data_IF_640236027376
#
_entry.id   IF_640236027376
#
_cell.length_a   1.000
_cell.length_b   1.000
_cell.length_c   1.000
_cell.angle_alpha   90.00
_cell.angle_beta   90.00
_cell.angle_gamma   90.00
#
_symmetry.space_group_name_H-M   'P 1'
#
loop_
_entity.id
_entity.type
_entity.pdbx_description
1 polymer ?
#
# COMPACT_ATOMS: atom_id res chain seq x y z
N UNK A 1 1.79 17.72 -5.60
CA UNK A 1 1.68 16.42 -6.69
C UNK A 1 3.06 16.14 -7.10
N UNK A 2 3.87 15.72 -6.68
CA UNK A 2 5.38 15.11 -7.75
C UNK A 2 5.05 14.37 -8.79
N UNK A 3 4.85 14.35 -9.73
CA UNK A 3 4.84 13.78 -11.08
C UNK A 3 6.86 13.03 -10.96
N UNK A 4 6.72 11.73 -10.87
CA UNK A 4 8.05 11.25 -10.95
C UNK A 4 7.80 10.76 -12.67
N UNK A 5 8.42 11.88 -13.84
CA UNK A 5 8.11 10.91 -15.32
C UNK A 5 9.98 11.24 -15.56
N UNK A 6 10.46 10.30 -15.02
CA UNK A 6 11.84 10.03 -15.21
C UNK A 6 12.39 8.43 -15.78
N UNK A 7 11.58 8.32 -17.19
CA UNK A 7 11.88 7.27 -18.06
C UNK A 7 13.49 7.16 -17.93
N UNK A 8 14.05 6.88 -17.32
CA UNK A 8 15.68 6.58 -17.53
C UNK A 8 15.58 5.70 -18.46
N UNK A 9 16.17 6.11 -19.54
CA UNK A 9 16.90 5.66 -21.08
C UNK A 9 17.90 5.18 -20.97
N UNK A 10 17.99 3.58 -20.99
CA UNK A 10 19.40 2.80 -20.58
C UNK A 10 19.25 2.71 -21.89
N UNK A 11 21.04 3.01 -22.17
CA UNK A 11 21.86 3.27 -23.30
C UNK A 11 22.87 1.86 -23.42
N UNK A 12 23.09 0.79 -24.59
CA UNK A 12 24.16 -0.11 -24.66
C UNK A 12 25.91 0.69 -24.53
N UNK A 13 26.32 -0.15 -24.78
CA UNK A 13 27.59 0.48 -24.31
C UNK A 13 28.43 0.78 -25.88
N UNK A 14 27.56 0.79 -26.61
CA UNK A 14 28.14 1.43 -27.87
C UNK A 14 27.09 2.85 -27.96
N UNK A 15 26.84 3.37 -27.09
CA UNK A 15 25.79 4.70 -26.78
C UNK A 15 24.77 4.42 -27.86
N UNK A 16 24.10 3.58 -28.08
CA UNK A 16 22.66 3.57 -28.85
C UNK A 16 22.23 3.37 -27.93
N UNK A 17 20.91 3.90 -27.83
CA UNK A 17 19.78 4.14 -27.13
C UNK A 17 18.91 2.49 -27.73
N UNK A 18 18.74 1.79 -26.95
CA UNK A 18 17.50 0.57 -26.75
C UNK A 18 16.51 0.91 -27.22
N UNK A 19 16.00 1.32 -28.66
CA UNK A 19 14.78 1.10 -29.24
C UNK A 19 13.78 2.08 -29.07
N UNK A 20 13.21 3.33 -29.90
CA UNK A 20 11.88 3.59 -29.67
C UNK A 20 11.34 2.80 -30.70
N UNK A 21 10.76 1.58 -30.35
CA UNK A 21 10.03 0.96 -30.97
C UNK A 21 8.66 1.41 -30.24
N UNK A 22 8.04 2.90 -30.61
CA UNK A 22 6.97 2.96 -30.14
C UNK A 22 5.79 3.01 -31.04
N UNK A 23 4.97 1.62 -31.10
CA UNK A 23 3.76 1.76 -32.19
C UNK A 23 3.00 2.25 -30.66
N UNK A 24 2.00 2.85 -30.82
CA UNK A 24 0.60 2.96 -29.62
C UNK A 24 0.56 2.26 -28.61
N UNK A 25 0.62 2.59 -27.09
CA UNK A 25 0.96 1.49 -26.00
C UNK A 25 -0.51 0.62 -26.53
N UNK A 26 -0.23 -0.67 -26.86
CA UNK A 26 -1.42 -1.65 -27.05
C UNK A 26 -2.14 -1.71 -25.67
N UNK A 27 -3.48 -1.19 -25.88
CA UNK A 27 -5.01 -1.44 -24.72
C UNK A 27 -4.74 -2.15 -24.01
N UNK A 28 -4.55 -1.94 -22.25
CA UNK A 28 -4.68 -2.87 -21.59
C UNK A 28 -5.95 -4.37 -21.60
N UNK A 29 -5.36 -5.42 -22.16
CA UNK A 29 -5.94 -6.71 -21.53
C UNK A 29 -7.29 -6.61 -20.84
N UNK A 30 -8.65 -6.96 -20.56
CA UNK A 30 -8.73 -6.98 -19.51
C UNK A 30 -8.90 -8.05 -18.96
N UNK A 31 -8.95 -8.17 -17.40
CA UNK A 31 -8.53 -9.04 -16.75
C UNK A 31 -10.16 -9.91 -16.13
N UNK A 32 -10.58 -11.18 -15.96
CA UNK A 32 -11.52 -11.65 -16.01
C UNK A 32 -11.46 -11.65 -14.32
N UNK A 33 -11.08 -12.53 -14.08
CA UNK A 33 -10.50 -12.92 -12.61
C UNK A 33 -10.97 -11.55 -11.57
N UNK A 34 -11.35 -11.46 -10.28
CA UNK A 34 -11.48 -10.92 -9.00
C UNK A 34 -9.79 -10.61 -8.62
N UNK A 35 -9.45 -9.95 -8.72
CA UNK A 35 -8.25 -9.46 -7.95
C UNK A 35 -8.50 -8.34 -6.55
N UNK A 36 -7.25 -8.63 -5.96
CA UNK A 36 -7.22 -7.98 -4.42
C UNK A 36 -6.10 -8.10 -4.22
N UNK A 37 -5.45 -6.51 -4.33
CA UNK A 37 -3.57 -6.48 -3.83
C UNK A 37 -3.99 -6.16 -2.35
N UNK A 38 -3.42 -6.45 -1.62
CA UNK A 38 -2.99 -6.26 -0.11
C UNK A 38 -1.80 -5.51 0.07
N UNK A 39 -2.37 -4.23 -0.76
CA UNK A 39 -1.59 -2.80 -0.66
C UNK A 39 -0.94 -2.87 0.85
N UNK A 40 0.54 -3.48 0.96
CA UNK A 40 0.84 -3.14 1.91
C UNK A 40 2.43 -1.55 1.67
N UNK A 41 1.80 -0.82 2.76
CA UNK A 41 2.51 0.60 2.74
C UNK A 41 4.10 0.48 2.33
N UNK A 42 4.72 1.05 1.49
CA UNK A 42 5.72 1.44 1.30
C UNK A 42 6.75 0.30 0.42
N UNK A 43 5.78 -0.37 -0.17
CA UNK A 43 6.76 -1.77 -1.26
C UNK A 43 6.30 -1.40 -2.80
N UNK A 44 6.13 0.02 -2.74
CA UNK A 44 5.72 -0.18 -4.20
C UNK A 44 4.00 -0.31 -4.85
N UNK A 45 3.26 -1.15 -4.13
CA UNK A 45 1.84 -1.03 -4.43
C UNK A 45 1.07 0.43 -4.39
N UNK A 46 1.54 1.62 -4.63
CA UNK A 46 0.84 2.44 -5.42
C UNK A 46 1.31 2.77 -7.00
N UNK A 47 2.42 1.75 -7.42
CA UNK A 47 2.60 1.65 -9.04
C UNK A 47 1.72 0.17 -9.23
N UNK A 48 2.21 -0.46 -8.64
CA UNK A 48 1.15 -1.81 -9.22
C UNK A 48 -0.20 -1.62 -9.28
N UNK A 49 -0.79 -0.86 -8.55
CA UNK A 49 -2.23 -0.18 -8.51
C UNK A 49 -2.67 0.74 -9.74
N UNK A 50 -1.98 1.69 -10.03
CA UNK A 50 -2.15 2.14 -10.90
C UNK A 50 -1.33 1.32 -12.80
N UNK A 51 -0.86 0.49 -12.26
CA UNK A 51 -0.66 -0.58 -13.58
C UNK A 51 -1.80 -0.86 -13.53
N UNK A 52 -2.64 -1.68 -12.76
CA UNK A 52 -3.63 -2.37 -12.72
C UNK A 52 -4.80 -1.76 -13.21
N UNK A 53 -4.87 -0.62 -12.42
CA UNK A 53 -6.54 0.47 -12.88
C UNK A 53 -6.76 0.10 -14.44
N UNK A 54 -6.16 0.15 -15.71
CA UNK A 54 -7.10 0.31 -17.25
C UNK A 54 -7.25 -1.27 -17.09
N UNK A 55 -6.94 -2.19 -16.63
CA UNK A 55 -7.72 -3.62 -16.84
C UNK A 55 -8.69 -4.06 -16.32
N UNK A 56 -9.46 -2.85 -15.52
CA UNK A 56 -10.80 -3.16 -14.88
C UNK A 56 -11.52 -1.72 -15.33
N UNK A 57 -12.85 -2.46 -15.81
CA UNK A 57 -14.05 -1.58 -15.38
C UNK A 57 -14.30 -0.27 -14.39
N UNK A 58 -14.06 0.83 -14.66
CA UNK A 58 -14.12 2.06 -13.32
C UNK A 58 -14.89 1.79 -12.23
N UNK A 59 -15.78 1.51 -12.33
CA UNK A 59 -17.29 0.86 -11.66
C UNK A 59 -17.09 -0.45 -10.90
N UNK A 60 -16.39 -1.08 -11.13
CA UNK A 60 -15.70 -2.61 -10.62
C UNK A 60 -14.91 -2.46 -9.62
N UNK A 61 -14.58 -0.84 -9.29
CA UNK A 61 -13.18 -0.56 -8.52
C UNK A 61 -13.35 -0.60 -7.57
N UNK A 62 -13.13 -1.08 -6.12
CA UNK A 62 -13.33 -0.61 -5.05
C UNK A 62 -12.41 0.73 -4.79
N UNK A 63 -13.53 2.14 -3.89
CA UNK A 63 -12.74 3.21 -3.96
C UNK A 63 -12.00 3.25 -2.55
N UNK A 64 -12.45 2.23 -1.82
CA UNK A 64 -11.62 2.08 -0.22
C UNK A 64 -9.95 1.88 -0.46
N UNK A 65 -9.23 2.61 -0.05
CA UNK A 65 -7.78 2.30 -0.33
C UNK A 65 -7.05 2.03 1.16
N UNK A 66 -7.52 2.60 1.80
CA UNK A 66 -6.95 2.61 3.59
C UNK A 66 -6.99 1.44 4.38
N UNK A 67 -7.72 1.68 5.56
CA UNK A 67 -7.99 0.28 6.15
C UNK A 67 -9.69 0.35 6.43
N UNK A 68 -10.90 1.11 6.07
CA UNK A 68 -11.84 1.18 6.10
C UNK A 68 -12.87 0.04 5.51
N UNK A 69 -12.57 -1.42 4.90
CA UNK A 69 -13.08 -2.03 4.34
C UNK A 69 -14.48 -2.37 5.07
N UNK A 70 -14.23 -2.72 6.32
CA UNK A 70 -15.80 -3.02 7.29
C UNK A 70 -16.36 -1.74 6.81
N UNK A 71 -16.39 -0.72 6.50
CA UNK A 71 -18.13 -0.39 6.16
C UNK A 71 -18.24 -0.41 5.00
N UNK A 72 -18.27 -1.21 4.11
CA UNK A 72 -18.89 -1.96 3.41
C UNK A 72 -19.39 -3.13 3.56
N UNK A 73 -20.82 -3.20 3.27
CA UNK A 73 -21.40 -4.97 3.14
C UNK A 73 -20.97 -5.51 2.38
N UNK A 74 -21.32 -6.80 2.44
CA UNK A 74 -20.88 -7.87 1.97
C UNK A 74 -21.23 -7.85 -0.14
N UNK A 75 -22.82 -6.96 -0.04
CA UNK A 75 -23.15 -6.94 -1.46
C UNK A 75 -22.21 -6.20 -1.77
N UNK A 76 -22.11 -4.82 -1.96
CA UNK A 76 -21.13 -3.77 -1.86
C UNK A 76 -19.47 -4.13 -2.32
N UNK A 77 -19.13 -5.28 -1.40
CA UNK A 77 -18.08 -5.89 -1.53
C UNK A 77 -17.96 -7.11 -2.75
N UNK A 78 -19.00 -7.59 -3.13
CA UNK A 78 -19.46 -8.64 -3.79
C UNK A 78 -19.30 -7.62 -5.14
N UNK A 79 -19.80 -6.47 -5.58
CA UNK A 79 -19.95 -5.20 -7.10
C UNK A 79 -18.06 -5.21 -7.35
N UNK A 80 -17.52 -5.59 -6.54
CA UNK A 80 -16.13 -5.02 -6.86
C UNK A 80 -15.17 -5.71 -7.62
N UNK A 81 -15.10 -5.79 -8.83
CA UNK A 81 -13.57 -6.87 -8.81
C UNK A 81 -12.50 -6.49 -8.68
N UNK A 82 -11.82 -5.32 -8.23
CA UNK A 82 -10.46 -4.71 -7.68
C UNK A 82 -10.53 -4.10 -6.80
N UNK A 83 -9.98 -4.69 -5.37
CA UNK A 83 -9.44 -4.40 -4.77
C UNK A 83 -8.25 -3.98 -4.47
N UNK A 84 -8.23 -2.82 -4.01
CA UNK A 84 -6.54 -2.10 -3.32
C UNK A 84 -6.61 -1.59 -2.29
N UNK A 85 -6.44 -2.16 -0.93
CA UNK A 85 -6.30 -1.60 0.01
C UNK A 85 -5.50 -1.78 1.09
N UNK A 86 -4.97 -1.26 1.95
CA UNK A 86 -4.58 -0.97 3.28
C UNK A 86 -4.79 -2.33 4.34
N UNK A 87 -5.37 -3.63 3.74
CA UNK A 87 -5.52 -4.82 4.58
C UNK A 87 -4.73 -5.28 5.39
N UNK A 88 -5.37 -6.09 6.24
CA UNK A 88 -4.80 -7.63 6.99
C UNK A 88 -5.75 -8.86 6.68
N UNK A 89 -5.72 -9.88 7.05
CA UNK A 89 -5.92 -11.00 6.43
C UNK A 89 -7.35 -10.78 7.40
N UNK A 90 -8.11 -10.74 8.22
CA UNK A 90 -9.08 -10.64 8.91
C UNK A 90 -9.91 -9.76 8.21
N UNK A 91 -9.28 -7.99 7.53
CA UNK A 91 -10.20 -7.72 6.44
C UNK A 91 -9.96 -8.08 5.40
N UNK A 92 -9.50 -8.93 4.71
CA UNK A 92 -9.73 -10.04 3.37
C UNK A 92 -10.67 -10.70 2.72
N UNK A 93 -10.60 -11.35 4.61
CA UNK A 93 -11.45 -12.21 4.68
C UNK A 93 -13.00 -12.00 4.47
N UNK A 94 -13.57 -10.37 4.37
CA UNK A 94 -14.39 -9.80 4.33
C UNK A 94 -15.21 -9.49 2.84
N UNK A 95 -13.87 -10.11 1.72
CA UNK A 95 -14.40 -10.22 0.44
C UNK A 95 -14.86 -11.56 -0.16
N UNK A 96 -16.22 -11.25 -0.69
CA UNK A 96 -17.11 -12.77 -0.94
C UNK A 96 -16.47 -13.13 -1.98
N UNK A 97 -16.57 -14.16 -2.33
CA UNK A 97 -16.72 -15.14 -3.73
C UNK A 97 -15.12 -15.46 -3.90
N UNK A 98 -14.47 -16.12 -5.42
CA UNK A 98 -13.54 -16.42 -5.88
C UNK A 98 -12.33 -14.89 -6.02
N UNK A 99 -11.66 -15.21 -5.86
CA UNK A 99 -10.77 -14.26 -5.97
C UNK A 99 -9.18 -14.23 -5.67
N UNK A 100 -8.44 -14.17 -7.08
CA UNK A 100 -6.73 -13.89 -6.60
C UNK A 100 -6.40 -12.92 -6.06
N UNK A 101 -5.80 -12.91 -5.07
CA UNK A 101 -4.94 -12.23 -3.63
C UNK A 101 -3.15 -12.09 -4.22
N UNK A 102 -2.80 -11.11 -3.85
CA UNK A 102 -1.66 -10.71 -4.69
C UNK A 102 -1.12 -9.23 -3.46
N UNK A 103 0.18 -9.36 -3.86
CA UNK A 103 0.87 -8.23 -2.98
C UNK A 103 1.94 -8.39 -3.40
N UNK A 104 2.92 -6.83 -3.00
CA UNK A 104 4.63 -6.62 -3.20
C UNK A 104 5.68 -6.49 -1.58
N UNK A 105 5.88 -7.37 -2.00
CA UNK A 105 7.26 -7.76 -0.67
C UNK A 105 8.06 -6.50 -0.85
N UNK A 106 8.73 -5.72 0.33
CA UNK A 106 10.01 -4.93 0.26
C UNK A 106 11.20 -5.80 1.48
N UNK A 107 12.16 -5.88 1.16
CA UNK A 107 12.90 -5.92 2.03
C UNK A 107 13.04 -5.78 3.67
N UNK A 108 12.46 -5.83 4.54
CA UNK A 108 11.80 -5.40 5.82
C UNK A 108 12.58 -3.74 6.20
N UNK A 109 14.13 -4.22 6.41
CA UNK A 109 14.92 -2.75 6.90
C UNK A 109 14.69 -1.21 5.99
N UNK A 110 14.55 -1.72 4.80
CA UNK A 110 14.34 -0.89 3.77
C UNK A 110 12.66 -0.35 3.70
N UNK A 111 12.00 -1.21 3.77
CA UNK A 111 10.33 -0.53 4.13
C UNK A 111 10.25 0.30 5.20
N UNK A 112 10.74 -0.12 6.52
CA UNK A 112 10.48 0.48 7.69
C UNK A 112 11.08 1.65 7.27
N UNK A 113 12.63 1.93 7.12
CA UNK A 113 13.30 3.43 6.38
C UNK A 113 12.50 4.62 5.68
N UNK A 114 11.97 3.24 4.67
CA UNK A 114 11.34 4.34 3.78
C UNK A 114 9.56 5.25 4.34
N UNK A 115 9.41 4.44 5.33
CA UNK A 115 8.23 4.52 6.48
C UNK A 115 8.43 5.64 7.35
N UNK A 116 10.00 5.71 7.55
CA UNK A 116 10.38 7.05 8.74
C UNK A 116 10.75 8.16 7.77
N UNK A 117 10.87 8.00 6.55
CA UNK A 117 11.22 9.48 6.38
C UNK A 117 10.16 9.47 5.36
N UNK A 118 9.44 9.32 5.01
CA UNK A 118 7.61 9.40 4.13
C UNK A 118 6.79 9.82 5.63
N UNK A 119 6.89 9.45 6.72
CA UNK A 119 6.07 10.49 7.62
C UNK A 119 7.00 11.95 8.10
N UNK A 120 8.07 11.65 8.33
CA UNK A 120 9.03 12.70 8.57
C UNK A 120 8.87 13.48 7.60
N UNK A 121 8.63 13.95 5.96
CA UNK A 121 8.96 14.96 5.37
C UNK A 121 7.17 15.42 5.17
N UNK A 122 6.02 14.96 6.30
CA UNK A 122 5.06 15.76 6.31
C UNK A 122 5.01 17.04 6.93
N UNK A 123 4.30 18.05 6.39
CA UNK A 123 4.54 19.33 6.99
C UNK A 123 3.72 19.36 8.25
N UNK A 124 4.08 20.27 9.21
CA UNK A 124 3.39 20.20 10.63
C UNK A 124 1.92 20.70 10.11
N UNK A 125 1.57 21.77 9.56
CA UNK A 125 -0.25 21.68 9.03
C UNK A 125 -0.45 20.37 8.79
N UNK A 126 -0.65 19.85 7.77
CA UNK A 126 -0.75 18.25 7.52
C UNK A 126 -1.49 17.57 8.97
N UNK A 127 -0.05 17.73 9.43
CA UNK A 127 -0.28 17.05 10.69
C UNK A 127 -0.94 17.02 12.02
N UNK A 128 -1.09 18.63 12.07
CA UNK A 128 -2.04 18.89 13.23
C UNK A 128 -3.53 18.66 12.55
N UNK A 129 -3.51 19.17 11.29
CA UNK A 129 -5.18 19.11 10.78
C UNK A 129 -5.70 17.92 10.61
N UNK A 130 -4.58 16.81 10.79
CA UNK A 130 -5.28 15.10 10.48
C UNK A 130 -4.99 14.28 11.62
N UNK A 131 -4.46 15.31 12.81
CA UNK A 131 -3.92 14.53 14.31
C UNK A 131 -3.10 13.27 13.97
N UNK A 132 -1.96 13.20 13.31
CA UNK A 132 -1.16 12.20 12.62
C UNK A 132 0.11 11.70 13.71
N UNK A 133 -0.25 11.08 14.62
CA UNK A 133 0.48 10.32 15.54
C UNK A 133 2.18 9.88 14.89
N UNK A 134 1.94 9.22 13.57
CA UNK A 134 3.02 8.27 13.23
C UNK A 134 4.10 9.66 13.06
N UNK A 135 3.84 10.61 11.97
CA UNK A 135 4.34 11.57 11.34
C UNK A 135 4.95 12.43 12.48
N UNK A 136 3.78 12.78 13.57
CA UNK A 136 4.78 13.48 14.56
C UNK A 136 5.62 12.93 15.33
N UNK A 137 5.67 11.60 15.86
CA UNK A 137 6.84 11.12 16.20
C UNK A 137 8.29 10.76 15.45
N UNK A 138 7.87 10.54 13.61
CA UNK A 138 9.25 10.75 13.00
C UNK A 138 9.57 11.88 12.78
N UNK A 139 9.07 13.03 12.98
CA UNK A 139 9.45 14.18 12.90
C UNK A 139 10.36 15.16 14.07
N UNK A 140 9.93 14.55 15.30
CA UNK A 140 10.11 14.91 16.64
C UNK A 140 11.24 13.74 16.93
N UNK A 141 11.55 12.71 16.64
CA UNK A 141 12.58 11.64 17.20
C UNK A 141 13.15 11.42 15.67
N UNK A 142 14.70 11.07 16.19
CA UNK A 142 15.74 10.53 15.61
C UNK A 142 15.53 9.07 14.80
N UNK A 143 15.80 8.49 14.08
CA UNK A 143 15.77 7.23 13.56
C UNK A 143 15.58 6.31 14.48
N UNK A 144 16.98 6.28 15.47
CA UNK A 144 16.44 5.04 16.99
C UNK A 144 15.85 5.28 17.76
N UNK A 145 15.30 6.53 17.91
CA UNK A 145 14.44 7.09 18.84
C UNK A 145 13.07 6.07 18.51
N UNK A 146 12.91 6.66 17.34
CA UNK A 146 11.46 6.24 16.82
C UNK A 146 11.23 4.89 16.33
N UNK A 147 12.51 4.10 16.24
CA UNK A 147 12.39 2.91 16.15
C UNK A 147 12.44 1.98 17.48
N UNK A 148 12.72 2.58 18.50
CA UNK A 148 12.60 2.35 20.41
C UNK A 148 11.45 2.47 20.90
N UNK A 149 10.43 3.47 20.25
CA UNK A 149 8.88 3.72 20.70
C UNK A 149 8.26 2.75 20.24
N UNK A 150 7.67 2.72 21.09
CA UNK A 150 6.37 1.49 21.67
C UNK A 150 5.16 1.46 21.78
N UNK A 151 4.55 2.78 21.61
CA UNK A 151 3.72 3.45 22.40
C UNK A 151 2.65 3.89 20.80
N UNK A 152 1.51 4.66 20.96
CA UNK A 152 0.87 5.24 20.24
C UNK A 152 0.71 4.72 18.66
N UNK A 153 0.45 3.16 19.14
CA UNK A 153 0.52 2.33 17.84
C UNK A 153 1.62 2.33 16.51
N UNK A 154 2.59 2.77 17.23
CA UNK A 154 3.69 2.65 16.06
C UNK A 154 4.25 1.49 15.75
N UNK A 155 4.16 0.32 16.87
CA UNK A 155 5.12 -1.02 16.45
C UNK A 155 3.45 -1.26 15.27
N UNK A 156 2.61 -1.02 14.84
CA UNK A 156 1.82 -1.71 14.63
C UNK A 156 2.13 -1.83 13.07
N UNK A 157 2.90 -0.11 12.39
CA UNK A 157 3.41 -0.47 11.22
C UNK A 157 5.04 -0.67 11.32
N UNK A 158 5.87 -0.91 12.12
CA UNK A 158 7.04 -1.14 12.53
C UNK A 158 7.63 -2.50 12.87
N UNK A 159 6.77 -3.12 13.51
CA UNK A 159 7.20 -4.03 13.85
C UNK A 159 6.56 -5.95 13.15
N UNK A 160 6.89 -6.51 12.50
CA UNK A 160 6.89 -7.84 12.03
C UNK A 160 5.58 -7.29 11.10
N UNK A 161 5.06 -5.96 10.54
CA UNK A 161 4.28 -5.57 9.88
C UNK A 161 3.66 -6.73 8.90
N UNK A 162 4.50 -7.14 7.79
CA UNK A 162 3.75 -8.48 7.24
C UNK A 162 3.21 -9.88 7.98
N UNK A 163 3.94 -10.18 8.57
CA UNK A 163 3.71 -11.36 9.20
C UNK A 163 1.85 -10.89 10.24
N UNK A 164 2.46 -10.14 10.80
CA UNK A 164 1.35 -9.47 11.26
C UNK A 164 0.04 -9.25 10.68
N UNK A 165 0.21 -8.58 9.43
CA UNK A 165 -1.06 -8.12 8.40
C UNK A 165 -1.37 -9.66 8.01
N UNK A 166 -0.27 -10.72 7.70
CA UNK A 166 -0.97 -12.32 6.97
C UNK A 166 -1.43 -12.93 7.50
N UNK A 167 -1.06 -12.78 8.96
CA UNK A 167 -1.90 -13.73 9.90
C UNK A 167 -3.16 -13.13 10.51
N UNK A 168 -3.61 -11.99 10.19
CA UNK A 168 -4.65 -10.93 10.51
C UNK A 168 -4.42 -10.95 12.36
N UNK A 169 -3.04 -10.56 12.60
CA UNK A 169 -3.02 -9.47 13.74
C UNK A 169 -2.42 -8.31 13.88
N UNK A 170 -2.75 -7.59 13.02
CA UNK A 170 -2.32 -6.69 12.53
C UNK A 170 -3.16 -5.36 13.46
N UNK A 171 -4.38 -5.55 12.98
CA UNK A 171 -4.98 -4.71 13.41
C UNK A 171 -6.44 -4.68 14.35
N UNK A 172 -6.43 -5.99 15.06
CA UNK A 172 -6.77 -6.36 16.17
C UNK A 172 -6.80 -5.23 17.33
N UNK A 173 -7.98 -4.43 17.70
CA UNK A 173 -8.27 -3.64 18.27
C UNK A 173 -7.55 -3.74 19.63
N UNK A 174 -7.73 -2.61 20.41
CA UNK A 174 -7.67 -2.88 21.85
C UNK A 174 -8.18 -4.20 23.19
N UNK A 175 -8.19 -5.40 22.57
CA UNK A 175 -8.41 -6.66 23.37
C UNK A 175 -7.92 -7.65 22.78
N UNK A 176 -6.48 -7.66 22.73
CA UNK A 176 -5.34 -8.42 23.29
C UNK A 176 -4.78 -8.63 24.29
N UNK A 177 -5.59 -8.82 25.32
CA UNK A 177 -5.00 -9.32 27.03
C UNK A 177 -3.28 -9.32 26.90
N UNK A 178 -3.16 -8.88 28.18
CA UNK A 178 -2.24 -9.52 28.83
C UNK A 178 -2.56 -10.75 29.10
N UNK A 179 -1.80 -11.98 28.89
CA UNK A 179 -1.78 -12.78 29.10
C UNK A 179 -0.39 -13.69 29.66
#
# INVERSE_FOLDING_TARGET
MLTFDRIVSLRNKAGRLLGRGRGAPRPPQPIRERVVLFHFPKTGGTSLHRFLLPHFPRETICPERLRNLDRFDAEQLAGYRYVSAHMDYERFQLIPGPHCAITVLREPKARVLSLYYFWRAHSWRVIEERKLKGPRLAKDLGLLEFLRHRTEGLPSDTDNYYARSLIGRHWVGRAARCG
#
